data_IF_707308222852
#
_entry.id   IF_707308222852
#
_cell.length_a   1.000
_cell.length_b   1.000
_cell.length_c   1.000
_cell.angle_alpha   90.00
_cell.angle_beta   90.00
_cell.angle_gamma   90.00
#
_symmetry.space_group_name_H-M   'P 1'
#
loop_
_entity.id
_entity.type
_entity.pdbx_description
1 polymer ?
#
# COMPACT_ATOMS: atom_id res chain seq x y z
N UNK A 1 15.02 9.87 -15.31
CA UNK A 1 14.19 8.64 -15.46
C UNK A 1 15.27 7.43 -14.85
N UNK A 2 14.41 6.59 -13.92
CA UNK A 2 15.31 5.52 -13.29
C UNK A 2 14.28 4.75 -12.43
N UNK A 3 14.86 3.83 -11.47
CA UNK A 3 13.73 3.61 -10.05
C UNK A 3 14.37 3.27 -8.88
N UNK A 4 13.67 3.39 -8.00
CA UNK A 4 14.31 2.72 -6.50
C UNK A 4 14.14 1.23 -6.20
N UNK A 5 15.81 1.02 -5.77
CA UNK A 5 15.98 -0.32 -5.08
C UNK A 5 16.09 -0.17 -3.73
N UNK A 6 15.08 -1.05 -3.08
CA UNK A 6 14.91 -1.56 -1.54
C UNK A 6 15.91 -2.54 -1.74
N UNK A 7 16.36 -2.85 -0.87
CA UNK A 7 17.39 -4.10 -0.78
C UNK A 7 17.16 -4.45 0.80
N UNK A 8 16.86 -5.95 1.31
CA UNK A 8 16.78 -5.81 2.67
C UNK A 8 17.66 -7.25 2.77
N UNK A 9 18.28 -7.57 3.75
CA UNK A 9 19.20 -8.21 4.24
C UNK A 9 18.46 -9.24 5.06
N UNK A 10 18.66 -10.01 4.92
CA UNK A 10 17.65 -11.30 6.16
C UNK A 10 18.72 -11.00 7.76
N UNK A 11 18.44 -10.74 8.64
CA UNK A 11 19.29 -10.20 10.00
C UNK A 11 18.24 -10.89 11.14
N UNK A 12 19.22 -10.99 12.35
CA UNK A 12 18.46 -11.94 13.07
C UNK A 12 18.88 -10.60 14.29
N UNK A 13 19.46 -9.94 14.00
CA UNK A 13 20.50 -8.87 14.78
C UNK A 13 20.21 -7.42 14.04
N UNK A 14 19.06 -6.36 14.87
CA UNK A 14 19.13 -4.97 14.90
C UNK A 14 20.15 -3.89 14.79
N UNK A 15 21.21 -4.97 15.26
CA UNK A 15 22.87 -3.93 15.30
C UNK A 15 23.22 -3.98 13.53
N UNK A 16 22.47 -4.58 12.54
CA UNK A 16 23.20 -5.14 11.26
C UNK A 16 22.21 -3.68 10.50
N UNK A 17 22.94 -2.74 9.93
CA UNK A 17 21.62 -1.98 8.71
C UNK A 17 21.69 -3.29 7.97
N UNK A 18 20.37 -3.10 8.15
CA UNK A 18 20.08 -4.47 6.56
C UNK A 18 18.84 -3.97 5.72
N UNK A 19 18.78 -2.53 5.47
CA UNK A 19 17.78 -1.85 4.81
C UNK A 19 18.54 -0.97 4.14
N UNK A 20 18.40 -0.94 2.57
CA UNK A 20 18.77 0.11 1.80
C UNK A 20 18.30 0.36 0.82
N UNK A 21 17.93 1.94 0.33
CA UNK A 21 17.14 2.64 -0.33
C UNK A 21 17.97 3.06 -1.36
N UNK A 22 17.88 3.18 -2.69
CA UNK A 22 18.96 4.07 -3.49
C UNK A 22 18.30 4.37 -4.47
N UNK A 23 18.25 5.14 -5.89
CA UNK A 23 18.10 5.24 -7.07
C UNK A 23 18.69 4.74 -7.73
N UNK A 24 18.32 4.29 -9.01
CA UNK A 24 19.31 3.47 -9.89
C UNK A 24 18.90 4.40 -11.41
N UNK A 25 20.04 4.63 -11.86
CA UNK A 25 19.27 5.79 -12.87
C UNK A 25 18.76 4.46 -14.12
N UNK A 26 17.81 5.06 -15.12
CA UNK A 26 17.74 4.25 -16.22
C UNK A 26 19.36 3.91 -16.90
N UNK A 27 19.69 4.82 -17.24
CA UNK A 27 21.14 5.27 -18.48
C UNK A 27 22.20 4.84 -17.50
N UNK A 28 23.16 3.74 -17.82
CA UNK A 28 24.42 3.79 -16.93
C UNK A 28 24.80 4.58 -16.85
N UNK A 29 25.70 4.94 -15.44
CA UNK A 29 26.86 5.77 -15.35
C UNK A 29 27.79 5.33 -15.74
N UNK A 30 28.23 6.32 -16.22
CA UNK A 30 29.78 6.06 -17.49
C UNK A 30 31.24 7.05 -16.56
N UNK A 31 32.34 6.32 -16.91
CA UNK A 31 33.21 6.82 -16.39
C UNK A 31 33.33 8.63 -16.91
N UNK A 32 33.66 9.41 -15.73
CA UNK A 32 34.00 10.72 -16.47
C UNK A 32 32.93 11.73 -16.18
N UNK A 33 31.73 11.18 -15.99
CA UNK A 33 30.10 11.88 -15.63
C UNK A 33 30.27 12.89 -14.34
N UNK A 34 30.07 13.87 -14.36
CA UNK A 34 29.45 14.50 -13.41
C UNK A 34 28.05 14.42 -12.57
N UNK A 35 27.40 14.56 -11.99
CA UNK A 35 26.24 15.00 -11.54
C UNK A 35 26.29 15.85 -10.33
N UNK A 36 25.39 16.47 -10.08
CA UNK A 36 24.67 17.27 -9.20
C UNK A 36 23.46 17.06 -8.61
N UNK A 37 23.38 16.90 -7.39
CA UNK A 37 22.34 16.71 -6.92
C UNK A 37 22.20 17.43 -5.75
N UNK A 38 20.71 18.47 -5.49
CA UNK A 38 20.22 19.14 -4.62
C UNK A 38 18.98 18.74 -3.97
N UNK A 39 18.71 18.67 -2.75
CA UNK A 39 17.91 17.81 -1.74
C UNK A 39 18.05 18.67 -0.46
N UNK A 40 16.26 18.46 -0.11
CA UNK A 40 15.91 18.96 1.25
C UNK A 40 16.44 17.79 1.75
N UNK A 41 16.74 17.59 3.12
CA UNK A 41 16.38 16.77 4.68
C UNK A 41 15.49 17.21 5.63
N UNK A 42 14.09 17.04 5.89
CA UNK A 42 13.82 17.27 6.86
C UNK A 42 13.75 15.65 7.75
N UNK A 43 14.27 16.60 9.47
CA UNK A 43 14.02 15.62 10.24
C UNK A 43 13.36 15.61 11.45
N UNK A 44 12.14 14.72 11.93
CA UNK A 44 11.05 14.81 12.43
C UNK A 44 10.04 13.50 12.71
N UNK A 45 8.97 13.63 13.54
CA UNK A 45 8.17 12.51 13.63
C UNK A 45 7.48 12.81 12.92
N UNK A 46 7.29 13.80 12.42
CA UNK A 46 5.97 13.86 11.08
C UNK A 46 6.25 13.81 10.08
N UNK A 47 5.81 14.09 9.07
CA UNK A 47 6.05 14.55 7.48
C UNK A 47 6.18 16.26 7.55
N UNK A 48 6.62 16.96 7.17
CA UNK A 48 6.15 18.35 7.37
C UNK A 48 5.99 18.95 6.11
N UNK A 49 5.43 18.25 4.80
CA UNK A 49 5.06 18.51 3.48
C UNK A 49 4.24 17.18 3.38
N UNK A 50 3.01 17.01 3.80
CA UNK A 50 2.34 16.02 3.43
C UNK A 50 1.59 16.42 2.31
N UNK A 51 1.58 15.24 0.96
CA UNK A 51 1.02 16.08 -0.54
C UNK A 51 -0.70 16.28 0.19
N UNK A 52 -1.06 17.87 -0.01
CA UNK A 52 -2.51 17.72 -0.18
C UNK A 52 -3.40 17.56 -0.92
N UNK A 53 -2.78 16.94 -2.34
CA UNK A 53 -3.47 16.92 -3.25
C UNK A 53 -4.06 15.36 -3.46
N UNK A 54 -3.36 14.45 -2.60
CA UNK A 54 -3.76 12.88 -2.37
C UNK A 54 -3.98 12.62 -0.87
N UNK A 55 -5.31 11.77 -0.77
CA UNK A 55 -5.84 11.08 0.34
C UNK A 55 -4.19 10.17 0.83
N UNK A 56 -4.47 9.98 1.87
CA UNK A 56 -3.35 8.54 3.11
C UNK A 56 -3.99 7.81 3.49
N UNK A 57 -3.59 6.50 3.01
CA UNK A 57 -3.93 5.53 4.28
C UNK A 57 -3.77 5.49 5.45
N UNK A 58 -4.39 5.62 6.31
CA UNK A 58 -4.74 5.92 7.97
C UNK A 58 -4.86 5.03 8.83
N UNK A 59 -5.37 3.84 7.81
CA UNK A 59 -5.62 2.47 8.96
C UNK A 59 -5.21 0.79 7.75
N UNK A 60 -4.84 0.10 8.26
CA UNK A 60 -5.03 -1.57 7.93
C UNK A 60 -5.17 -2.08 8.88
N UNK A 61 -5.71 -3.15 8.56
CA UNK A 61 -6.75 -4.26 9.54
C UNK A 61 -6.72 -5.48 8.65
N UNK A 62 -6.15 -6.58 9.09
CA UNK A 62 -6.36 -7.84 8.44
C UNK A 62 -7.29 -9.35 9.46
N UNK A 63 -8.34 -9.99 8.82
CA UNK A 63 -8.65 -10.66 9.12
C UNK A 63 -8.90 -11.76 8.37
N UNK A 64 -9.74 -12.77 9.10
CA UNK A 64 -10.34 -13.96 7.97
C UNK A 64 -11.42 -13.33 6.98
N UNK A 65 -11.12 -13.57 5.65
CA UNK A 65 -11.46 -13.60 4.49
C UNK A 65 -12.37 -14.64 4.71
N UNK A 66 -13.43 -14.88 2.92
CA UNK A 66 -14.91 -15.58 3.08
C UNK A 66 -15.78 -15.02 3.33
N UNK A 67 -17.21 -15.99 2.93
CA UNK A 67 -18.34 -15.75 3.30
C UNK A 67 -18.45 -15.97 4.57
N UNK A 68 -19.06 -15.11 5.69
CA UNK A 68 -19.66 -14.80 6.72
C UNK A 68 -20.62 -16.22 6.81
N UNK A 69 -20.60 -16.98 8.21
CA UNK A 69 -21.54 -17.77 8.11
C UNK A 69 -21.31 -18.90 7.77
N UNK A 70 -20.25 -19.16 6.35
CA UNK A 70 -19.95 -20.79 5.98
C UNK A 70 -18.57 -21.22 7.05
N UNK A 71 -18.35 -22.46 7.07
CA UNK A 71 -17.98 -23.24 8.43
C UNK A 71 -16.43 -23.78 7.40
N UNK A 72 -16.45 -22.99 6.56
CA UNK A 72 -15.20 -23.18 5.62
C UNK A 72 -14.89 -21.95 5.31
N UNK A 73 -14.51 -21.14 6.02
CA UNK A 73 -13.20 -19.71 5.69
C UNK A 73 -11.92 -20.41 5.97
N UNK A 74 -11.27 -20.43 4.76
CA UNK A 74 -10.43 -21.53 4.05
C UNK A 74 -8.88 -20.64 4.86
N UNK A 75 -8.34 -21.27 5.72
CA UNK A 75 -7.32 -20.20 6.30
C UNK A 75 -6.39 -19.49 5.25
N UNK A 76 -5.99 -19.93 4.33
CA UNK A 76 -5.60 -19.29 2.82
C UNK A 76 -6.26 -17.96 2.29
N UNK A 77 -7.47 -17.80 2.62
CA UNK A 77 -8.28 -16.47 2.46
C UNK A 77 -8.27 -15.34 3.82
N UNK A 78 -7.49 -14.10 3.24
CA UNK A 78 -7.35 -13.23 4.13
C UNK A 78 -8.12 -11.71 3.95
N UNK A 79 -9.21 -11.19 4.61
CA UNK A 79 -9.76 -9.99 4.86
C UNK A 79 -8.82 -9.15 4.93
N UNK A 80 -8.33 -8.08 3.82
CA UNK A 80 -7.61 -6.75 4.14
C UNK A 80 -9.00 -5.61 4.42
N UNK A 81 -8.68 -4.76 5.01
CA UNK A 81 -9.34 -3.64 5.21
C UNK A 81 -8.17 -2.05 5.03
N UNK A 82 -8.27 -1.28 4.42
CA UNK A 82 -7.63 -0.07 4.29
C UNK A 82 -8.54 0.86 4.09
N UNK A 83 -8.28 1.91 5.36
CA UNK A 83 -8.81 3.27 5.38
C UNK A 83 -8.05 4.19 4.87
N UNK A 84 -9.19 5.15 3.89
CA UNK A 84 -8.10 6.55 2.90
C UNK A 84 -8.68 7.82 3.83
N UNK A 85 -7.94 8.79 3.65
CA UNK A 85 -9.06 9.62 4.34
C UNK A 85 -7.89 11.06 4.21
N UNK A 86 -8.43 12.01 4.10
CA UNK A 86 -8.04 13.21 3.64
C UNK A 86 -7.97 13.88 2.10
N UNK A 87 -7.52 14.79 1.81
CA UNK A 87 -7.31 15.01 0.32
C UNK A 87 -8.22 15.40 -0.50
N UNK A 88 -8.43 14.82 -1.67
CA UNK A 88 -9.54 15.09 -2.80
C UNK A 88 -10.69 14.29 -2.01
N UNK A 89 -10.64 13.37 -0.97
CA UNK A 89 -11.89 12.65 -0.64
C UNK A 89 -12.56 12.95 0.32
N UNK A 90 -12.13 14.40 1.30
CA UNK A 90 -12.92 14.88 2.05
C UNK A 90 -14.06 15.82 1.55
N UNK A 91 -14.09 16.37 -0.28
CA UNK A 91 -14.68 16.33 -1.18
C UNK A 91 -15.14 15.64 -2.31
N UNK A 92 -14.60 14.56 -2.33
CA UNK A 92 -15.69 13.49 -3.44
C UNK A 92 -17.02 13.50 -3.10
N UNK A 93 -17.76 13.41 -4.27
CA UNK A 93 -19.35 13.33 -4.10
C UNK A 93 -19.55 11.75 -3.12
N UNK A 94 -20.50 11.97 -2.16
CA UNK A 94 -21.28 10.59 -1.97
C UNK A 94 -21.77 9.84 -2.14
N UNK A 95 -22.21 10.49 -3.99
CA UNK A 95 -23.29 9.70 -4.45
C UNK A 95 -22.34 9.36 -5.78
N UNK A 96 -21.58 9.06 -5.62
CA UNK A 96 -21.06 7.98 -6.29
C UNK A 96 -19.38 7.73 -5.40
N UNK A 97 -18.73 6.82 -6.42
CA UNK A 97 -17.63 5.70 -5.48
C UNK A 97 -16.44 6.06 -6.20
N UNK A 98 -15.40 6.43 -6.08
CA UNK A 98 -13.97 6.10 -6.47
C UNK A 98 -14.07 4.90 -7.10
N UNK A 99 -13.07 4.42 -7.98
CA UNK A 99 -12.36 3.12 -8.41
C UNK A 99 -10.88 2.77 -7.21
N UNK A 100 -11.51 1.22 -6.89
CA UNK A 100 -10.13 0.93 -5.80
C UNK A 100 -9.91 0.14 -7.52
N UNK A 101 -8.27 0.30 -7.07
CA UNK A 101 -7.07 -0.45 -7.83
C UNK A 101 -6.50 -1.13 -6.77
N UNK A 102 -6.74 -2.66 -7.12
CA UNK A 102 -5.97 -3.34 -6.32
C UNK A 102 -4.96 -4.48 -7.27
N UNK A 103 -3.62 -4.61 -6.73
CA UNK A 103 -2.52 -5.33 -7.57
C UNK A 103 -1.99 -5.82 -6.50
N UNK A 104 -2.14 -7.55 -6.61
CA UNK A 104 -1.19 -8.18 -5.84
C UNK A 104 0.03 -8.65 -6.44
N UNK A 105 0.58 -9.34 -6.07
CA UNK A 105 2.19 -9.69 -6.97
C UNK A 105 1.83 -10.90 -7.00
N UNK A 106 0.88 -11.53 -7.02
CA UNK A 106 0.76 -13.41 -6.95
C UNK A 106 -0.55 -13.80 -6.08
N UNK A 107 -1.21 -14.37 -6.20
CA UNK A 107 -2.77 -14.85 -5.88
C UNK A 107 -3.87 -14.10 -6.22
N UNK A 108 -5.02 -14.08 -5.78
CA UNK A 108 -6.29 -13.57 -6.69
C UNK A 108 -7.27 -13.10 -5.79
N UNK A 109 -7.25 -11.53 -5.94
CA UNK A 109 -8.62 -11.08 -5.39
C UNK A 109 -10.11 -10.84 -5.74
N UNK A 110 -10.80 -10.98 -4.43
CA UNK A 110 -11.96 -11.23 -4.58
C UNK A 110 -12.90 -10.35 -3.24
N UNK A 111 -13.92 -10.00 -3.59
CA UNK A 111 -15.05 -9.37 -2.38
C UNK A 111 -14.82 -8.18 -2.03
N UNK A 112 -14.80 -7.29 -3.21
CA UNK A 112 -13.79 -5.60 -3.10
C UNK A 112 -15.43 -5.20 -2.79
N UNK A 113 -14.71 -3.96 -1.51
CA UNK A 113 -16.32 -3.44 -1.83
C UNK A 113 -15.69 -2.34 -0.76
N UNK A 114 -16.35 -1.17 -1.36
CA UNK A 114 -16.00 0.41 -1.10
C UNK A 114 -17.37 0.95 -0.46
N UNK A 115 -17.10 1.47 0.66
CA UNK A 115 -17.59 2.12 1.67
C UNK A 115 -17.29 3.66 2.12
N UNK A 116 -18.40 5.02 2.68
CA UNK A 116 -17.55 5.75 3.56
C UNK A 116 -17.87 5.28 4.67
N UNK A 117 -17.04 5.61 6.01
CA UNK A 117 -17.06 5.69 7.22
C UNK A 117 -17.81 7.07 8.13
N UNK A 118 -19.02 6.82 8.59
CA UNK A 118 -19.30 7.99 9.47
C UNK A 118 -18.56 8.51 10.92
N UNK A 119 -17.78 7.88 11.20
CA UNK A 119 -16.81 8.73 12.28
C UNK A 119 -15.75 9.19 12.10
N UNK A 120 -14.72 8.73 11.14
CA UNK A 120 -13.59 9.56 10.47
C UNK A 120 -13.80 10.02 8.87
N UNK A 121 -14.72 10.65 8.42
CA UNK A 121 -15.13 10.75 6.84
C UNK A 121 -13.83 9.87 6.33
N UNK A 122 -13.31 8.86 6.59
CA UNK A 122 -12.60 8.17 5.73
C UNK A 122 -13.31 7.02 4.55
N UNK A 123 -12.99 6.64 3.10
CA UNK A 123 -13.13 5.35 2.60
C UNK A 123 -12.40 4.43 3.07
N UNK A 124 -13.45 3.51 3.20
CA UNK A 124 -13.07 1.88 3.42
C UNK A 124 -13.01 1.20 2.37
N UNK A 125 -11.61 0.92 2.02
CA UNK A 125 -11.89 -0.20 0.97
C UNK A 125 -11.27 -1.83 1.76
N UNK A 126 -12.45 -2.43 1.50
CA UNK A 126 -12.34 -4.08 1.86
C UNK A 126 -11.76 -5.19 0.85
N UNK A 127 -10.81 -6.07 0.96
CA UNK A 127 -11.25 -6.93 -0.39
C UNK A 127 -10.98 -8.36 0.25
N UNK A 128 -11.13 -9.43 0.08
CA UNK A 128 -10.55 -10.78 0.30
C UNK A 128 -9.17 -11.04 -0.74
N UNK A 129 -8.32 -11.49 -0.34
CA UNK A 129 -6.98 -12.39 -1.19
C UNK A 129 -6.85 -13.63 -1.04
N UNK A 130 -6.86 -14.37 -1.67
CA UNK A 130 -6.49 -15.89 -1.45
C UNK A 130 -5.09 -16.27 -2.45
N UNK A 131 -4.25 -16.44 -1.28
CA UNK A 131 -2.62 -16.63 -1.61
C UNK A 131 -2.29 -18.15 -1.03
N UNK A 132 -1.84 -19.27 -1.72
CA UNK A 132 -1.02 -20.38 -1.31
C UNK A 132 0.11 -20.11 -1.02
N UNK A 133 0.32 -21.12 -0.48
CA UNK A 133 1.95 -21.06 -0.18
C UNK A 133 2.48 -20.44 1.45
N UNK A 134 3.63 -20.34 1.13
CA UNK A 134 4.45 -19.49 2.62
C UNK A 134 4.99 -18.31 1.74
N UNK A 135 5.19 -18.13 0.77
CA UNK A 135 6.04 -16.90 0.13
C UNK A 135 5.19 -15.50 0.28
N UNK A 136 5.71 -14.84 0.72
CA UNK A 136 4.98 -12.93 0.51
C UNK A 136 3.95 -12.46 -0.63
N UNK A 137 2.78 -12.51 -0.17
CA UNK A 137 2.38 -11.43 -1.29
C UNK A 137 2.30 -9.77 -0.97
N UNK A 138 3.23 -9.32 -2.08
CA UNK A 138 3.16 -7.50 -2.03
C UNK A 138 1.63 -7.26 -2.77
N UNK A 139 1.23 -6.44 -1.57
CA UNK A 139 0.16 -5.74 -2.39
C UNK A 139 0.21 -4.69 -2.03
N UNK A 140 -0.84 -3.57 -3.52
CA UNK A 140 -1.24 -2.48 -3.57
C UNK A 140 -2.06 -1.76 -3.98
N UNK A 141 -2.84 -0.94 -3.57
CA UNK A 141 -3.79 -0.38 -3.89
C UNK A 141 -4.25 1.11 -3.57
N UNK A 142 -4.81 1.45 -4.49
CA UNK A 142 -5.51 3.10 -4.15
C UNK A 142 -6.93 3.24 -5.06
N UNK A 143 -7.17 4.29 -4.88
CA UNK A 143 -8.65 4.76 -4.82
C UNK A 143 -8.22 5.86 -6.22
N UNK A 144 -8.75 5.75 -7.32
CA UNK A 144 -9.04 6.68 -8.43
C UNK A 144 -10.47 7.19 -8.46
N UNK A 145 -10.27 8.98 -9.56
CA UNK A 145 -11.44 9.11 -10.42
C UNK A 145 -10.91 9.23 -12.15
N UNK A 146 -11.71 8.36 -12.53
CA UNK A 146 -10.85 8.20 -14.11
C UNK A 146 -9.21 8.25 -14.33
N UNK A 147 -8.88 9.02 -14.88
CA UNK A 147 -7.41 8.82 -14.80
C UNK A 147 -6.55 9.13 -13.63
N UNK A 148 -6.79 10.19 -12.37
CA UNK A 148 -7.34 10.78 -11.80
C UNK A 148 -6.74 10.03 -10.51
N UNK A 149 -5.54 9.45 -10.10
CA UNK A 149 -5.46 9.24 -8.63
C UNK A 149 -5.50 10.17 -7.39
N UNK A 150 -6.30 9.79 -6.34
CA UNK A 150 -7.59 9.99 -5.34
C UNK A 150 -6.47 9.70 -3.79
N UNK A 151 -5.71 9.00 -4.22
CA UNK A 151 -5.11 8.57 -2.87
C UNK A 151 -3.64 8.34 -3.47
N UNK A 152 -2.57 8.57 -2.35
CA UNK A 152 -0.97 7.74 -2.33
C UNK A 152 -1.64 6.18 -2.48
N UNK A 153 -0.48 5.48 -2.90
CA UNK A 153 -0.47 4.23 -2.79
C UNK A 153 -0.24 3.43 -2.04
N UNK A 154 -1.24 2.93 -0.97
CA UNK A 154 -1.17 1.58 -0.13
C UNK A 154 -0.29 0.69 -0.57
N UNK A 155 0.89 0.07 0.26
CA UNK A 155 1.55 -0.89 -0.02
C UNK A 155 1.61 -1.52 1.34
N UNK A 156 1.53 -3.26 1.10
CA UNK A 156 1.50 -3.76 2.17
C UNK A 156 2.57 -5.36 1.82
N UNK A 157 2.88 -6.45 2.53
CA UNK A 157 3.63 -7.34 2.75
C UNK A 157 2.94 -8.12 3.15
N UNK A 158 1.88 -8.97 2.80
CA UNK A 158 1.23 -10.08 3.42
C UNK A 158 2.41 -11.36 3.54
N UNK A 159 2.08 -11.87 4.85
CA UNK A 159 2.60 -13.33 4.94
C UNK A 159 1.64 -14.21 5.22
N UNK A 160 1.05 -15.05 3.59
CA UNK A 160 -0.05 -15.90 4.06
C UNK A 160 -0.46 -16.90 5.43
N UNK A 161 0.49 -17.68 5.92
CA UNK A 161 0.63 -18.15 6.85
C UNK A 161 0.81 -18.21 8.38
N UNK A 162 0.96 -16.30 8.52
CA UNK A 162 1.15 -15.43 9.84
C UNK A 162 -0.56 -15.84 10.32
N UNK A 163 -0.57 -15.96 11.67
CA UNK A 163 -1.66 -15.71 11.93
C UNK A 163 -1.71 -14.59 12.58
N UNK A 164 -2.87 -13.54 12.18
CA UNK A 164 -3.28 -11.95 12.81
C UNK A 164 -3.96 -12.34 13.43
#
# INVERSE_FOLDING_TARGET
QGAFHLVEFPTDHEDFDNIGCFWVPKEPVKAGQSFEFRYRMYWGADEPEAPQNLARPIATRIGRGGFPYTRANPPEIKRMVVEFAGGPLKTFPKDRKPEAVITPSRGEISSIFLETTSWNDAWRLQFDIKAEGADPVDLRAFLRDGESALTETWLFKLFPQKTW
#
